data_IF_839767141347
#
_entry.id   IF_839767141347
#
_cell.length_a   1.000
_cell.length_b   1.000
_cell.length_c   1.000
_cell.angle_alpha   90.00
_cell.angle_beta   90.00
_cell.angle_gamma   90.00
#
_symmetry.space_group_name_H-M   'P 1'
#
loop_
_entity.id
_entity.type
_entity.pdbx_description
1 polymer ?
#
# COMPACT_ATOMS: atom_id res chain seq x y z
N UNK A 1 -10.95 21.28 -16.84
CA UNK A 1 -10.25 19.87 -16.88
C UNK A 1 -11.45 19.09 -17.51
N UNK A 2 -11.65 19.44 -19.09
CA UNK A 2 -12.92 19.29 -19.81
C UNK A 2 -12.92 18.33 -20.65
N UNK A 3 -11.80 18.15 -21.28
CA UNK A 3 -11.90 17.38 -22.70
C UNK A 3 -10.63 16.03 -22.68
N UNK A 4 -9.89 16.28 -21.74
CA UNK A 4 -8.71 15.12 -21.60
C UNK A 4 -9.24 14.15 -21.42
N UNK A 5 -9.82 13.79 -19.96
CA UNK A 5 -10.61 13.01 -19.37
C UNK A 5 -11.46 11.92 -19.94
N UNK A 6 -12.56 12.58 -21.31
CA UNK A 6 -13.26 11.80 -21.74
C UNK A 6 -12.41 11.03 -23.01
N UNK A 7 -11.48 11.89 -24.11
CA UNK A 7 -10.71 11.24 -24.52
C UNK A 7 -9.56 9.84 -23.85
N UNK A 8 -9.83 9.75 -22.80
CA UNK A 8 -8.75 9.17 -21.87
C UNK A 8 -9.76 7.66 -21.71
N UNK A 9 -11.06 8.04 -21.54
CA UNK A 9 -12.13 7.21 -21.48
C UNK A 9 -12.70 6.34 -23.12
N UNK A 10 -13.09 6.74 -23.74
CA UNK A 10 -13.28 6.52 -25.42
C UNK A 10 -12.14 6.27 -26.46
N UNK A 11 -10.55 6.90 -26.06
CA UNK A 11 -9.70 6.92 -26.87
C UNK A 11 -9.87 8.90 -28.11
N UNK A 12 -8.82 8.64 -28.31
CA UNK A 12 -8.84 10.09 -29.22
C UNK A 12 -9.26 10.11 -30.35
N UNK A 13 -9.91 11.00 -31.22
CA UNK A 13 -10.39 11.51 -32.60
C UNK A 13 -9.13 11.34 -33.31
N UNK A 14 -8.91 10.42 -34.69
CA UNK A 14 -7.79 10.44 -35.59
C UNK A 14 -7.21 12.23 -35.78
N UNK A 15 -6.43 11.69 -35.69
CA UNK A 15 -5.07 12.97 -36.27
C UNK A 15 -4.67 13.44 -34.57
N UNK A 16 -5.11 12.89 -33.54
CA UNK A 16 -4.60 13.63 -31.88
C UNK A 16 -3.61 12.43 -31.19
N UNK A 17 -2.86 12.61 -30.35
CA UNK A 17 -2.11 11.81 -29.75
C UNK A 17 -2.88 10.38 -28.97
N UNK A 18 -2.32 9.71 -28.97
CA UNK A 18 -3.09 8.24 -28.10
C UNK A 18 -4.53 7.96 -28.98
N UNK A 19 -4.30 8.28 -30.85
CA UNK A 19 -5.74 7.64 -31.62
C UNK A 19 -5.30 5.97 -31.82
N UNK A 20 -4.25 5.75 -31.26
CA UNK A 20 -3.64 4.02 -32.14
C UNK A 20 -4.03 3.50 -30.33
N UNK A 21 -4.00 4.24 -29.48
CA UNK A 21 -4.23 3.44 -28.31
C UNK A 21 -5.64 2.82 -27.86
N UNK A 22 -6.69 4.03 -28.62
CA UNK A 22 -7.93 3.01 -28.07
C UNK A 22 -8.27 3.92 -26.59
N UNK A 23 -9.11 3.87 -26.17
CA UNK A 23 -9.97 4.12 -25.04
C UNK A 23 -10.25 3.17 -24.41
N UNK A 24 -9.65 3.78 -22.47
CA UNK A 24 -9.21 3.34 -21.41
C UNK A 24 -10.59 2.08 -21.16
N UNK A 25 -11.67 2.16 -20.87
CA UNK A 25 -12.82 1.72 -21.13
C UNK A 25 -13.37 0.52 -22.42
N UNK A 26 -13.66 1.58 -23.10
CA UNK A 26 -13.93 1.19 -24.89
C UNK A 26 -12.83 -0.42 -24.78
N UNK A 27 -11.14 -0.62 -24.77
CA UNK A 27 -10.65 -0.99 -25.25
C UNK A 27 -11.12 -2.34 -23.84
N UNK A 28 -11.22 -2.14 -22.61
CA UNK A 28 -11.24 -2.97 -21.66
C UNK A 28 -12.83 -3.92 -22.01
N UNK A 29 -13.84 -3.34 -22.28
CA UNK A 29 -14.97 -4.10 -22.62
C UNK A 29 -14.33 -4.77 -24.30
N UNK A 30 -13.87 -4.32 -25.09
CA UNK A 30 -14.04 -5.14 -26.07
C UNK A 30 -12.95 -6.65 -26.30
N UNK A 31 -11.91 -6.01 -25.08
CA UNK A 31 -11.01 -7.37 -24.44
C UNK A 31 -12.00 -8.47 -23.62
N UNK A 32 -12.92 -8.01 -22.45
CA UNK A 32 -13.43 -8.60 -21.36
C UNK A 32 -15.04 -7.89 -21.32
N UNK A 33 -15.69 -8.39 -22.34
CA UNK A 33 -17.29 -8.12 -22.30
C UNK A 33 -18.18 -8.26 -21.01
N UNK A 34 -18.13 -9.82 -20.79
CA UNK A 34 -18.49 -10.10 -19.46
C UNK A 34 -18.21 -9.39 -17.90
N UNK A 35 -18.00 -7.90 -17.17
CA UNK A 35 -17.13 -7.76 -16.52
C UNK A 35 -18.07 -6.80 -15.06
N UNK A 36 -17.70 -6.26 -14.40
CA UNK A 36 -18.40 -5.77 -13.05
C UNK A 36 -17.44 -4.02 -13.40
N UNK A 37 -18.17 -2.74 -13.84
CA UNK A 37 -17.59 -1.83 -14.08
C UNK A 37 -17.68 -0.68 -12.66
N UNK A 38 -16.88 -0.82 -12.01
CA UNK A 38 -16.76 0.19 -11.20
C UNK A 38 -16.87 1.84 -11.80
N UNK A 39 -17.75 2.78 -11.12
CA UNK A 39 -17.28 3.93 -11.19
C UNK A 39 -17.50 4.88 -10.07
N UNK A 40 -16.30 4.88 -9.60
CA UNK A 40 -16.05 5.79 -8.25
C UNK A 40 -16.24 7.30 -8.15
N UNK A 41 -16.82 8.07 -6.95
CA UNK A 41 -17.26 9.30 -6.99
C UNK A 41 -17.70 9.99 -7.90
N UNK A 42 -18.75 9.46 -8.69
CA UNK A 42 -19.49 9.96 -9.97
C UNK A 42 -20.12 11.21 -9.73
N UNK A 43 -20.21 11.77 -8.90
CA UNK A 43 -20.82 13.37 -8.46
C UNK A 43 -19.14 13.94 -8.76
N UNK A 44 -17.97 13.75 -8.93
CA UNK A 44 -17.30 14.50 -9.54
C UNK A 44 -16.83 14.19 -10.69
N UNK A 45 -17.43 13.73 -11.40
CA UNK A 45 -17.69 13.19 -12.94
C UNK A 45 -17.90 14.64 -13.74
N UNK A 46 -17.18 14.86 -14.85
CA UNK A 46 -17.73 15.82 -15.76
C UNK A 46 -18.71 15.55 -16.60
N UNK A 47 -19.57 16.72 -16.79
CA UNK A 47 -20.86 16.55 -17.60
C UNK A 47 -21.11 15.85 -18.55
N UNK A 48 -19.76 15.61 -19.41
CA UNK A 48 -19.59 14.73 -20.55
C UNK A 48 -19.58 13.43 -20.69
N UNK A 49 -18.61 12.69 -18.97
CA UNK A 49 -18.63 11.78 -18.85
C UNK A 49 -19.91 11.20 -18.14
N UNK A 50 -20.58 11.45 -17.54
CA UNK A 50 -22.06 11.71 -16.89
C UNK A 50 -22.89 11.30 -18.79
N UNK A 51 -22.94 12.03 -19.38
CA UNK A 51 -23.47 11.68 -21.08
C UNK A 51 -23.45 10.22 -21.53
N UNK A 52 -21.52 10.14 -21.16
CA UNK A 52 -21.26 8.77 -22.13
C UNK A 52 -21.88 7.42 -21.04
N UNK A 53 -21.87 8.01 -19.48
CA UNK A 53 -22.75 6.50 -18.68
C UNK A 53 -24.29 6.60 -19.35
N UNK A 54 -24.88 7.67 -19.46
CA UNK A 54 -26.07 7.49 -19.87
C UNK A 54 -26.55 6.89 -20.84
N UNK A 55 -25.45 6.99 -21.84
CA UNK A 55 -25.88 6.16 -23.27
C UNK A 55 -25.01 4.78 -22.62
N UNK A 56 -24.49 4.42 -22.06
CA UNK A 56 -24.21 3.06 -21.55
C UNK A 56 -25.41 2.34 -21.10
N UNK A 57 -26.19 3.02 -20.12
CA UNK A 57 -26.99 2.73 -19.49
C UNK A 57 -28.24 2.37 -20.04
N UNK A 58 -28.83 3.49 -21.46
CA UNK A 58 -29.79 3.51 -21.63
C UNK A 58 -29.22 2.30 -23.01
N UNK A 59 -28.80 1.91 -23.48
CA UNK A 59 -28.46 1.17 -24.91
C UNK A 59 -27.68 0.16 -24.69
N UNK A 60 -27.12 0.07 -23.65
CA UNK A 60 -26.21 -1.18 -23.18
C UNK A 60 -24.49 -1.40 -24.53
N UNK A 61 -24.53 -0.24 -24.83
CA UNK A 61 -23.73 0.37 -25.98
C UNK A 61 -22.92 1.58 -25.54
N UNK A 62 -21.46 1.32 -26.07
CA UNK A 62 -20.69 3.21 -26.13
C UNK A 62 -20.41 3.26 -27.49
N UNK A 63 -19.99 4.16 -28.10
CA UNK A 63 -19.23 4.69 -29.31
C UNK A 63 -17.77 4.88 -29.19
N UNK A 64 -16.81 4.59 -29.71
CA UNK A 64 -15.89 4.65 -28.81
C UNK A 64 -15.36 5.75 -29.99
N UNK A 65 -14.24 6.80 -30.17
CA UNK A 65 -13.81 7.53 -30.64
C UNK A 65 -13.21 7.49 -31.98
N UNK A 66 -12.98 6.26 -32.36
CA UNK A 66 -12.62 5.83 -33.56
C UNK A 66 -14.48 5.32 -33.95
N UNK A 67 -15.29 5.77 -33.84
CA UNK A 67 -16.67 5.14 -34.49
C UNK A 67 -17.07 4.08 -33.95
N UNK A 68 -16.02 2.86 -33.71
CA UNK A 68 -16.51 1.80 -32.58
C UNK A 68 -17.53 1.44 -31.84
N UNK A 69 -18.15 0.56 -32.63
CA UNK A 69 -19.73 0.34 -31.19
C UNK A 69 -19.01 -1.01 -30.38
N UNK A 70 -19.10 -0.43 -29.13
CA UNK A 70 -18.89 -1.47 -27.77
C UNK A 70 -19.99 -1.89 -27.15
N UNK A 71 -20.26 -3.46 -27.25
CA UNK A 71 -21.34 -3.60 -26.55
C UNK A 71 -21.19 -3.84 -25.22
N UNK A 72 -21.63 -3.72 -24.18
CA UNK A 72 -21.51 -3.84 -22.67
C UNK A 72 -22.45 -3.96 -22.41
N UNK A 73 -23.82 -4.37 -22.83
CA UNK A 73 -25.21 -5.12 -22.02
C UNK A 73 -25.43 -6.11 -21.14
N UNK A 74 -23.84 -7.14 -21.60
CA UNK A 74 -23.34 -7.99 -20.43
C UNK A 74 -22.67 -7.64 -19.37
N UNK A 75 -22.16 -6.18 -18.83
CA UNK A 75 -21.56 -5.50 -17.81
C UNK A 75 -22.66 -5.14 -16.27
N UNK A 76 -21.78 -5.20 -15.47
CA UNK A 76 -22.55 -5.00 -14.14
C UNK A 76 -21.78 -3.56 -13.79
N UNK A 77 -22.48 -2.51 -13.83
CA UNK A 77 -22.37 -1.05 -13.65
C UNK A 77 -22.41 -0.71 -12.23
N UNK A 78 -21.82 -0.23 -11.25
CA UNK A 78 -22.09 -0.42 -10.24
C UNK A 78 -20.78 1.54 -9.98
N UNK A 79 -21.82 2.37 -9.45
CA UNK A 79 -21.34 3.72 -9.47
C UNK A 79 -21.76 3.87 -7.71
N UNK A 80 -20.59 4.78 -7.66
CA UNK A 80 -20.65 5.33 -5.77
C UNK A 80 -20.13 6.91 -6.10
N UNK A 81 -21.34 7.19 -4.64
CA UNK A 81 -21.11 8.48 -4.46
C UNK A 81 -20.89 8.64 -2.85
N UNK A 82 -20.39 9.85 -2.62
CA UNK A 82 -20.43 10.36 -0.96
C UNK A 82 -21.36 11.75 -1.01
N UNK A 83 -22.34 11.83 -1.65
CA UNK A 83 -23.45 12.76 -1.62
C UNK A 83 -24.36 12.33 -0.73
N UNK A 84 -24.54 13.54 0.47
CA UNK A 84 -25.50 13.37 1.43
C UNK A 84 -24.58 12.19 2.60
N UNK A 85 -23.34 12.36 2.73
CA UNK A 85 -22.98 11.01 3.29
C UNK A 85 -23.24 12.32 4.76
N UNK A 86 -23.19 13.06 4.75
CA UNK A 86 -22.97 13.83 6.50
C UNK A 86 -24.39 13.55 7.48
N UNK A 87 -25.55 13.36 6.25
CA UNK A 87 -26.71 13.33 6.94
C UNK A 87 -26.89 11.80 7.78
N UNK A 88 -25.78 10.64 7.06
CA UNK A 88 -25.42 9.02 7.18
C UNK A 88 -24.72 9.49 8.65
N UNK A 89 -23.65 10.49 8.17
CA UNK A 89 -22.96 10.63 10.08
C UNK A 89 -23.32 11.20 11.12
N UNK A 90 -24.27 11.98 10.82
CA UNK A 90 -25.32 12.95 11.72
C UNK A 90 -25.88 11.77 12.43
N UNK A 91 -26.32 10.53 11.70
CA UNK A 91 -27.22 9.71 12.35
C UNK A 91 -27.03 8.51 13.54
N UNK A 92 -27.64 7.94 14.47
CA UNK A 92 -26.92 7.07 15.17
C UNK A 92 -26.65 5.82 14.20
N UNK A 93 -25.84 4.86 15.59
CA UNK A 93 -25.62 3.62 14.70
C UNK A 93 -26.34 2.54 14.65
N UNK A 94 -25.91 1.93 13.21
CA UNK A 94 -26.86 1.20 13.12
C UNK A 94 -27.75 1.40 11.39
N UNK A 95 -29.18 0.77 11.49
CA UNK A 95 -29.59 0.80 10.17
C UNK A 95 -30.43 2.50 9.92
N UNK A 96 -30.15 2.73 8.59
CA UNK A 96 -30.28 4.17 8.39
C UNK A 96 -31.99 4.42 8.61
N UNK A 97 -32.23 5.46 8.65
CA UNK A 97 -33.71 5.85 9.12
C UNK A 97 -34.22 6.18 7.58
N UNK A 98 -35.44 5.85 7.64
CA UNK A 98 -35.96 6.27 6.64
C UNK A 98 -36.34 7.68 6.25
N UNK A 99 -36.26 8.43 6.97
CA UNK A 99 -36.33 10.12 7.05
C UNK A 99 -34.57 10.81 6.52
N UNK A 100 -33.62 10.18 6.87
CA UNK A 100 -32.45 10.12 7.04
C UNK A 100 -31.88 9.65 5.07
N UNK A 101 -32.62 8.90 4.82
CA UNK A 101 -32.82 8.01 3.36
C UNK A 101 -33.10 9.04 2.62
N UNK A 102 -34.57 9.41 3.05
CA UNK A 102 -34.88 10.63 2.12
C UNK A 102 -33.86 11.83 1.69
N UNK A 103 -33.34 12.50 3.13
CA UNK A 103 -32.37 13.49 3.05
C UNK A 103 -31.11 13.56 1.78
N UNK A 104 -30.62 12.15 2.05
CA UNK A 104 -29.55 12.19 1.33
C UNK A 104 -30.12 11.86 -0.36
N UNK A 105 -31.20 11.05 -0.74
CA UNK A 105 -31.86 10.97 -1.98
C UNK A 105 -32.25 12.48 -2.50
N UNK A 106 -32.64 13.58 -1.10
CA UNK A 106 -32.89 14.47 -1.87
C UNK A 106 -31.81 15.56 -2.55
N UNK A 107 -30.23 15.13 -1.70
CA UNK A 107 -29.00 15.99 -2.12
C UNK A 107 -28.74 14.89 -3.62
N UNK A 108 -29.11 13.81 -4.00
CA UNK A 108 -28.51 13.08 -4.67
C UNK A 108 -29.94 13.56 -6.10
N UNK A 109 -30.63 13.75 -6.25
CA UNK A 109 -32.08 14.39 -7.01
C UNK A 109 -31.45 15.39 -7.22
N UNK A 110 -30.80 16.76 -6.28
CA UNK A 110 -30.41 18.29 -6.80
C UNK A 110 -29.72 18.03 -7.45
N UNK A 111 -28.52 16.91 -7.19
CA UNK A 111 -26.82 17.13 -7.98
C UNK A 111 -27.28 16.09 -9.63
N UNK A 112 -27.95 15.14 -9.41
CA UNK A 112 -27.77 14.84 -11.04
C UNK A 112 -29.21 14.74 -11.41
N UNK A 113 -29.45 15.30 -13.01
CA UNK A 113 -30.45 15.34 -13.69
C UNK A 113 -31.66 13.88 -13.50
N UNK A 114 -32.98 13.93 -13.41
CA UNK A 114 -33.73 13.34 -13.66
C UNK A 114 -33.47 12.06 -14.33
N UNK A 115 -33.45 12.05 -15.54
CA UNK A 115 -32.85 11.48 -16.42
C UNK A 115 -31.81 10.39 -16.22
N UNK A 116 -30.82 10.50 -15.30
CA UNK A 116 -29.89 10.05 -15.03
C UNK A 116 -30.10 8.77 -14.25
N UNK A 117 -30.36 9.44 -13.40
CA UNK A 117 -31.25 8.63 -11.78
C UNK A 117 -32.25 7.55 -12.71
N UNK A 118 -33.36 7.83 -13.10
CA UNK A 118 -34.71 7.27 -13.99
C UNK A 118 -33.68 5.80 -14.26
N UNK A 119 -32.35 5.47 -14.75
CA UNK A 119 -31.80 4.78 -15.67
C UNK A 119 -30.99 3.95 -14.41
N UNK A 120 -30.71 4.06 -13.34
CA UNK A 120 -30.27 3.64 -12.45
C UNK A 120 -31.89 2.45 -11.48
N UNK A 121 -30.95 1.20 -12.09
CA UNK A 121 -32.03 0.02 -11.51
C UNK A 121 -32.47 -0.40 -10.13
N UNK A 122 -31.08 0.22 -9.62
CA UNK A 122 -31.52 0.13 -8.03
C UNK A 122 -30.26 1.04 -7.16
N UNK A 123 -30.61 1.53 -6.34
CA UNK A 123 -30.11 3.00 -5.41
C UNK A 123 -30.22 2.17 -4.01
N UNK A 124 -28.84 1.66 -3.52
CA UNK A 124 -28.55 1.35 -1.87
C UNK A 124 -28.07 2.65 -1.36
N UNK A 125 -28.56 2.61 -0.11
CA UNK A 125 -28.00 4.04 0.49
C UNK A 125 -27.46 2.73 1.72
N UNK A 126 -25.96 2.82 2.36
CA UNK A 126 -24.92 1.96 2.92
C UNK A 126 -25.20 2.83 4.45
N UNK A 127 -25.19 1.52 5.51
CA UNK A 127 -25.60 2.12 6.72
C UNK A 127 -24.40 2.36 7.67
N UNK A 128 -24.13 2.91 8.17
CA UNK A 128 -23.16 3.31 9.31
C UNK A 128 -22.75 1.89 10.12
N UNK A 129 -21.33 1.91 9.66
CA UNK A 129 -20.60 0.60 10.39
C UNK A 129 -20.71 1.12 12.02
N UNK A 130 -21.36 -0.22 12.69
CA UNK A 130 -21.52 -0.52 14.09
C UNK A 130 -20.31 -0.76 14.41
N UNK A 131 -20.03 -0.94 15.80
CA UNK A 131 -19.06 -0.90 16.68
C UNK A 131 -18.57 -3.19 16.24
N UNK A 132 -19.74 -3.47 16.31
CA UNK A 132 -20.00 -5.12 16.14
C UNK A 132 -19.18 -5.20 14.73
N UNK A 133 -19.78 -4.35 13.92
CA UNK A 133 -19.49 -4.65 12.03
C UNK A 133 -17.70 -3.95 12.35
N UNK A 134 -17.31 -3.23 12.79
CA UNK A 134 -15.61 -2.59 12.74
C UNK A 134 -14.85 -3.89 13.59
N UNK A 135 -15.71 -4.32 14.40
CA UNK A 135 -14.95 -5.85 15.44
C UNK A 135 -14.37 -6.90 14.07
N UNK A 136 -15.09 -6.56 13.31
CA UNK A 136 -15.40 -8.30 12.51
C UNK A 136 -14.55 -8.03 11.78
N UNK A 137 -14.68 -6.56 10.83
CA UNK A 137 -13.86 -6.19 9.85
C UNK A 137 -12.34 -6.33 10.28
N UNK A 138 -11.95 -5.69 11.62
CA UNK A 138 -10.82 -5.77 12.18
C UNK A 138 -10.09 -7.29 12.19
N UNK A 139 -11.04 -8.57 12.93
CA UNK A 139 -10.47 -9.82 12.94
C UNK A 139 -10.31 -10.55 11.67
N UNK A 140 -11.22 -9.73 10.13
CA UNK A 140 -10.95 -10.08 9.14
C UNK A 140 -9.51 -9.85 8.14
N UNK A 141 -9.36 -8.44 8.61
CA UNK A 141 -8.06 -7.99 8.22
C UNK A 141 -6.68 -8.48 8.93
N UNK A 142 -7.09 -8.59 10.11
CA UNK A 142 -5.89 -9.77 11.07
C UNK A 142 -5.70 -11.13 10.47
N UNK A 143 -6.73 -11.67 9.86
CA UNK A 143 -6.91 -12.87 8.91
C UNK A 143 -6.09 -12.75 7.38
N UNK A 144 -6.23 -11.45 6.71
CA UNK A 144 -5.81 -11.51 5.44
C UNK A 144 -4.19 -10.74 5.40
N UNK A 145 -3.59 -10.57 6.87
CA UNK A 145 -2.52 -10.53 6.72
C UNK A 145 -1.89 -11.61 7.08
N UNK A 146 -2.09 -12.82 8.12
CA UNK A 146 -1.96 -14.05 8.41
C UNK A 146 -1.98 -14.88 6.83
N UNK A 147 -2.87 -14.80 5.84
CA UNK A 147 -3.04 -15.37 4.96
C UNK A 147 -1.85 -14.58 3.85
N UNK A 148 -1.25 -13.40 3.95
CA UNK A 148 -0.49 -12.73 3.08
C UNK A 148 0.80 -13.00 3.61
N UNK A 149 1.42 -13.83 5.14
CA UNK A 149 2.33 -14.54 5.27
C UNK A 149 2.74 -15.62 4.97
N UNK A 150 1.60 -16.33 4.59
CA UNK A 150 1.18 -17.87 4.27
C UNK A 150 2.05 -17.68 2.56
N UNK A 151 1.27 -16.62 2.04
CA UNK A 151 1.34 -16.66 0.47
C UNK A 151 2.94 -16.15 0.80
N UNK A 152 3.69 -15.64 1.33
CA UNK A 152 5.34 -15.41 1.26
C UNK A 152 5.95 -16.15 1.82
N UNK A 153 5.69 -17.85 2.06
CA UNK A 153 6.47 -18.60 2.95
C UNK A 153 6.86 -18.65 4.22
N UNK A 154 6.19 -17.58 4.31
CA UNK A 154 6.21 -17.48 6.50
C UNK A 154 4.49 -17.88 6.70
N UNK A 155 4.91 -19.01 7.91
CA UNK A 155 3.56 -19.03 8.21
C UNK A 155 3.68 -18.52 10.08
N UNK A 156 3.23 -17.34 10.13
CA UNK A 156 3.08 -16.61 11.18
C UNK A 156 1.43 -16.43 11.74
N UNK A 157 0.95 -17.05 12.73
CA UNK A 157 -0.26 -17.10 13.49
C UNK A 157 -0.64 -16.17 14.68
N UNK A 158 -1.25 -14.93 14.44
CA UNK A 158 -1.83 -14.09 15.07
C UNK A 158 -2.59 -14.67 16.10
N UNK A 159 -2.01 -14.22 17.34
CA UNK A 159 -3.33 -14.45 18.48
C UNK A 159 -3.56 -13.36 19.12
N UNK A 160 -5.22 -12.60 18.81
CA UNK A 160 -5.21 -11.05 18.67
C UNK A 160 -6.32 -11.45 19.97
N UNK A 161 -6.02 -10.70 21.26
CA UNK A 161 -6.82 -10.73 22.35
C UNK A 161 -8.18 -9.67 21.80
N UNK A 162 -9.47 -9.90 23.04
CA UNK A 162 -10.25 -9.15 22.56
C UNK A 162 -10.17 -8.03 23.10
N UNK A 163 -9.14 -7.89 24.07
CA UNK A 163 -8.89 -5.90 24.40
C UNK A 163 -8.66 -5.62 22.99
N UNK A 164 -7.30 -6.27 22.28
CA UNK A 164 -6.52 -5.52 21.05
C UNK A 164 -7.80 -5.10 20.16
N UNK A 165 -8.38 -5.94 19.68
CA UNK A 165 -9.38 -5.85 19.05
C UNK A 165 -10.56 -4.98 19.33
N UNK A 166 -10.94 -4.81 20.74
CA UNK A 166 -11.50 -3.78 21.11
C UNK A 166 -11.22 -2.32 20.61
N UNK A 167 -9.63 -2.31 21.09
CA UNK A 167 -8.85 -1.19 21.07
C UNK A 167 -8.58 -0.67 19.68
N UNK A 168 -8.45 -1.63 18.68
CA UNK A 168 -8.19 -1.66 17.21
C UNK A 168 -9.91 -0.83 16.94
N UNK A 169 -10.80 -1.37 17.02
CA UNK A 169 -12.26 -0.65 16.89
C UNK A 169 -12.51 0.26 17.28
N UNK A 170 -11.98 0.85 18.37
CA UNK A 170 -12.11 2.13 19.07
C UNK A 170 -11.17 3.10 18.01
N UNK A 171 -10.15 2.77 17.89
CA UNK A 171 -9.26 4.20 17.47
C UNK A 171 -9.06 4.14 16.23
N UNK A 172 -9.60 2.48 15.32
CA UNK A 172 -9.20 2.64 13.74
C UNK A 172 -10.82 2.63 13.65
N UNK A 173 -11.89 3.49 13.58
CA UNK A 173 -12.89 3.85 13.44
C UNK A 173 -12.94 5.61 13.58
N UNK A 174 -13.35 6.13 12.27
CA UNK A 174 -14.04 7.71 12.15
C UNK A 174 -15.58 8.00 12.09
N UNK A 175 -16.45 8.21 12.29
CA UNK A 175 -17.41 8.51 11.89
C UNK A 175 -17.44 9.01 10.54
N UNK A 176 -16.24 10.06 9.58
CA UNK A 176 -16.46 10.65 8.56
C UNK A 176 -16.02 9.62 7.38
N UNK A 177 -14.72 8.90 7.87
CA UNK A 177 -13.64 8.06 7.40
C UNK A 177 -14.09 6.87 7.57
N UNK A 178 -15.51 6.37 8.14
CA UNK A 178 -15.67 5.18 8.30
C UNK A 178 -14.10 4.21 9.24
N UNK A 179 -13.95 2.59 9.02
CA UNK A 179 -13.01 1.92 8.51
C UNK A 179 -11.86 2.36 8.24
N UNK A 180 -11.86 3.31 7.80
CA UNK A 180 -10.50 3.51 6.61
C UNK A 180 -8.95 3.63 7.29
N UNK A 181 -8.79 4.05 8.55
CA UNK A 181 -8.00 4.20 9.58
C UNK A 181 -7.72 3.16 9.96
N UNK A 182 -8.80 2.05 10.32
CA UNK A 182 -8.07 0.98 10.74
C UNK A 182 -7.04 0.29 10.26
N UNK A 183 -6.49 0.09 9.13
CA UNK A 183 -5.52 -0.40 7.99
C UNK A 183 -4.47 0.14 8.34
N UNK A 184 -4.24 1.78 8.33
CA UNK A 184 -3.26 2.51 8.91
C UNK A 184 -3.14 2.20 10.70
N UNK A 185 -4.04 2.07 11.55
CA UNK A 185 -3.09 1.57 12.85
C UNK A 185 -2.88 0.35 13.21
N UNK A 186 -3.69 -0.74 12.18
CA UNK A 186 -3.27 -2.44 12.48
C UNK A 186 -1.63 -2.47 11.42
N UNK A 187 -1.06 -1.50 10.25
CA UNK A 187 0.03 -1.44 10.03
C UNK A 187 1.43 -0.71 11.26
N UNK A 188 0.73 0.54 11.61
CA UNK A 188 1.65 0.78 12.37
C UNK A 188 1.90 0.20 13.93
N UNK A 189 0.95 -0.36 14.33
CA UNK A 189 0.95 -0.86 15.58
C UNK A 189 1.31 -2.40 16.03
N UNK A 190 1.04 -3.15 14.99
CA UNK A 190 1.19 -4.58 14.73
C UNK A 190 2.27 -5.24 13.73
N UNK A 191 2.13 -4.69 12.91
CA UNK A 191 2.95 -5.07 11.46
C UNK A 191 3.92 -4.67 11.42
N UNK A 192 4.56 -3.09 12.04
CA UNK A 192 5.64 -2.72 11.81
C UNK A 192 6.72 -3.33 12.88
N UNK A 193 5.87 -3.19 13.93
CA UNK A 193 6.17 -3.55 15.60
C UNK A 193 6.83 -5.63 15.64
N UNK A 194 5.75 -6.38 14.64
CA UNK A 194 6.07 -7.66 14.07
C UNK A 194 7.28 -8.12 13.27
N UNK A 195 6.95 -6.91 12.18
CA UNK A 195 8.35 -7.03 11.36
C UNK A 195 9.74 -6.74 12.11
N UNK A 196 9.74 -5.64 13.00
CA UNK A 196 10.93 -5.52 13.77
C UNK A 196 11.14 -7.37 14.44
N UNK A 197 10.35 -7.41 15.40
CA UNK A 197 10.50 -8.79 15.92
C UNK A 197 10.97 -9.92 15.41
N UNK A 198 10.06 -9.91 14.18
CA UNK A 198 10.82 -11.52 13.31
C UNK A 198 12.01 -11.44 12.82
N UNK A 199 12.76 -9.93 12.62
CA UNK A 199 14.55 -9.47 12.64
C UNK A 199 15.42 -9.77 13.42
N UNK A 200 14.75 -9.54 14.42
CA UNK A 200 15.60 -9.68 16.37
C UNK A 200 15.61 -10.85 16.22
N UNK A 201 14.65 -12.09 15.96
CA UNK A 201 14.82 -13.23 16.01
C UNK A 201 14.06 -13.86 17.41
N UNK A 202 12.94 -12.68 17.79
CA UNK A 202 11.68 -12.39 19.11
C UNK A 202 10.92 -13.17 18.65
N UNK A 203 10.26 -13.67 16.68
CA UNK A 203 9.89 -14.31 16.37
C UNK A 203 10.12 -14.91 15.23
N UNK A 204 9.77 -16.68 15.02
CA UNK A 204 10.29 -17.27 14.30
C UNK A 204 9.39 -17.70 13.47
N UNK A 205 9.85 -18.35 12.49
CA UNK A 205 8.87 -18.92 11.24
C UNK A 205 7.93 -20.36 12.05
N UNK A 206 6.55 -20.44 11.34
CA UNK A 206 5.80 -21.30 12.67
C UNK A 206 5.02 -21.13 13.89
N UNK A 207 5.59 -20.01 14.35
CA UNK A 207 5.27 -19.49 16.03
C UNK A 207 3.84 -18.78 15.44
N UNK A 208 3.16 -18.56 16.86
CA UNK A 208 1.86 -17.96 17.51
C UNK A 208 2.48 -16.72 17.92
N UNK A 209 2.16 -15.78 17.61
CA UNK A 209 2.67 -14.45 18.25
C UNK A 209 1.22 -13.90 19.01
N UNK A 210 1.37 -13.23 19.97
CA UNK A 210 0.36 -12.87 20.92
C UNK A 210 0.21 -10.92 20.98
N UNK A 211 -0.99 -11.13 20.38
CA UNK A 211 -1.08 -9.25 20.69
C UNK A 211 -2.04 -9.02 21.56
N UNK A 212 -1.48 -7.84 22.09
CA UNK A 212 -2.50 -7.79 23.76
C UNK A 212 -2.55 -5.86 23.89
N UNK A 213 -3.21 -5.56 24.60
CA UNK A 213 -3.06 -4.35 24.84
C UNK A 213 -3.06 -3.77 26.42
N UNK A 214 -1.96 -2.38 26.35
CA UNK A 214 -1.50 -1.95 27.93
C UNK A 214 -2.25 -1.31 28.11
N UNK A 215 -1.48 -0.28 28.83
CA UNK A 215 -1.45 1.45 29.16
C UNK A 215 -1.38 2.40 28.58
N UNK A 216 -0.59 1.65 27.11
CA UNK A 216 0.04 2.90 26.22
C UNK A 216 -0.72 2.12 24.97
N UNK A 217 -0.85 1.06 24.55
CA UNK A 217 -2.03 0.76 23.44
C UNK A 217 -1.97 -0.59 22.84
N UNK A 218 -1.25 -0.91 21.67
CA UNK A 218 -1.58 -2.14 21.70
C UNK A 218 -0.06 -2.53 21.56
N UNK A 219 0.24 -3.93 21.73
CA UNK A 219 1.56 -4.51 22.41
C UNK A 219 2.05 -5.74 21.50
N UNK A 220 2.41 -6.34 20.99
CA UNK A 220 2.89 -7.22 19.99
C UNK A 220 4.25 -7.96 21.22
N UNK A 221 3.34 -9.41 21.80
CA UNK A 221 4.64 -9.81 22.62
C UNK A 221 5.53 -10.68 22.11
N UNK A 222 6.76 -10.60 22.50
CA UNK A 222 7.99 -11.51 22.01
C UNK A 222 7.91 -12.84 21.84
N UNK A 223 8.33 -13.40 21.61
CA UNK A 223 8.27 -15.33 22.02
C UNK A 223 9.65 -15.46 22.40
N UNK A 224 10.57 -15.00 21.64
CA UNK A 224 11.89 -15.19 22.19
C UNK A 224 12.65 -13.73 22.99
N UNK A 225 13.87 -13.65 24.07
CA UNK A 225 14.36 -12.65 24.11
C UNK A 225 15.50 -11.95 22.90
N UNK A 226 15.54 -10.85 22.59
CA UNK A 226 16.40 -10.12 21.76
C UNK A 226 17.76 -10.85 21.37
N UNK A 227 17.65 -11.93 20.25
CA UNK A 227 19.24 -11.91 20.25
C UNK A 227 20.63 -10.59 20.11
N UNK A 228 20.86 -11.29 21.05
CA UNK A 228 22.45 -10.11 21.84
C UNK A 228 23.47 -10.22 20.87
N UNK A 229 23.49 -11.48 20.16
CA UNK A 229 24.51 -11.71 19.11
C UNK A 229 24.55 -10.89 18.66
N UNK A 230 24.26 -8.98 18.51
CA UNK A 230 24.35 -7.78 18.23
C UNK A 230 25.13 -6.88 18.84
N UNK A 231 25.18 -7.38 20.27
CA UNK A 231 26.60 -7.00 21.11
C UNK A 231 27.94 -7.69 20.49
N UNK A 232 28.16 -7.26 19.13
CA UNK A 232 29.94 -7.24 18.93
C UNK A 232 30.54 -7.25 20.26
N UNK A 233 30.96 -8.08 20.93
CA UNK A 233 32.58 -7.66 21.25
C UNK A 233 33.43 -7.35 20.39
N UNK A 234 33.77 -6.50 20.38
CA UNK A 234 34.74 -5.39 19.53
C UNK A 234 36.35 -5.44 20.08
N UNK A 235 36.55 -6.15 21.60
CA UNK A 235 37.33 -6.01 22.37
C UNK A 235 38.92 -7.44 21.67
N UNK A 236 38.72 -6.59 21.04
CA UNK A 236 40.26 -7.70 20.18
C UNK A 236 40.71 -7.24 19.01
N UNK A 237 40.76 -5.80 18.29
CA UNK A 237 42.10 -5.54 17.59
C UNK A 237 42.76 -4.49 17.69
N UNK A 238 44.15 -4.92 17.58
CA UNK A 238 44.85 -3.83 17.83
C UNK A 238 45.64 -3.06 16.53
N UNK A 239 45.96 -2.14 16.74
CA UNK A 239 46.11 -0.83 16.04
C UNK A 239 46.77 -0.59 15.15
N UNK A 240 47.21 -2.19 14.05
CA UNK A 240 48.27 -2.62 13.18
C UNK A 240 47.41 -2.90 12.02
N UNK A 241 47.64 -1.55 10.87
CA UNK A 241 47.60 -2.54 9.73
C UNK A 241 46.42 -1.59 8.80
N UNK A 242 47.18 -0.98 7.95
CA UNK A 242 46.16 -0.24 6.85
C UNK A 242 45.59 -0.75 5.61
N UNK A 243 45.18 -1.90 6.02
CA UNK A 243 45.02 -2.87 4.50
C UNK A 243 43.53 -3.74 4.89
N UNK A 244 42.75 -2.85 4.46
CA UNK A 244 41.20 -2.98 4.02
C UNK A 244 40.19 -2.53 5.24
N UNK A 245 39.55 -1.67 5.78
CA UNK A 245 38.64 -1.06 5.93
C UNK A 245 37.33 -1.06 5.42
N UNK A 246 37.24 -1.10 3.85
CA UNK A 246 36.55 -2.05 2.79
C UNK A 246 35.59 -3.26 3.29
N UNK A 247 36.50 -4.18 4.35
CA UNK A 247 36.44 -5.54 4.58
C UNK A 247 35.57 -5.32 5.69
N UNK A 248 35.22 -4.35 6.39
CA UNK A 248 34.73 -4.43 8.07
C UNK A 248 33.14 -4.12 7.20
N UNK A 249 32.80 -3.24 6.57
CA UNK A 249 31.86 -3.14 5.86
C UNK A 249 30.99 -4.07 4.94
N UNK A 250 32.11 -4.93 3.91
CA UNK A 250 31.60 -6.01 3.47
C UNK A 250 31.04 -6.98 4.18
N UNK A 251 32.17 -7.49 5.46
CA UNK A 251 31.34 -8.09 5.92
C UNK A 251 30.18 -8.23 6.92
N UNK A 252 30.51 -7.48 7.14
CA UNK A 252 29.04 -6.75 8.06
C UNK A 252 27.23 -6.63 6.92
N UNK A 253 27.89 -6.59 5.91
CA UNK A 253 26.64 -6.91 4.73
C UNK A 253 26.43 -8.50 4.43
N UNK A 254 27.38 -8.84 4.62
CA UNK A 254 27.37 -10.78 4.58
C UNK A 254 27.13 -11.19 5.93
N UNK A 255 27.23 -10.62 6.80
CA UNK A 255 26.32 -11.10 8.10
C UNK A 255 24.65 -10.60 7.69
N UNK A 256 24.39 -9.48 7.18
CA UNK A 256 23.18 -9.56 6.75
C UNK A 256 22.45 -10.37 5.94
N UNK A 257 22.83 -10.61 4.84
CA UNK A 257 22.57 -12.23 3.84
C UNK A 257 22.54 -13.35 4.86
N UNK A 258 23.01 -13.21 6.23
CA UNK A 258 23.27 -14.33 6.14
C UNK A 258 22.06 -14.57 7.48
N UNK A 259 21.60 -13.51 7.86
CA UNK A 259 20.41 -13.94 8.82
C UNK A 259 19.27 -13.55 8.25
N UNK A 260 19.06 -12.87 6.56
CA UNK A 260 18.05 -13.60 6.32
C UNK A 260 17.76 -15.01 5.87
N UNK A 261 19.09 -15.34 4.81
CA UNK A 261 18.72 -16.93 5.34
C UNK A 261 18.58 -17.70 6.32
N UNK A 262 18.98 -17.77 7.24
CA UNK A 262 18.34 -18.17 8.74
C UNK A 262 17.04 -17.98 9.40
N UNK A 263 16.61 -17.12 8.86
CA UNK A 263 15.15 -16.70 8.32
C UNK A 263 14.08 -16.87 7.74
N UNK A 264 14.94 -17.69 7.06
CA UNK A 264 14.15 -18.18 5.57
C UNK A 264 13.50 -17.69 4.43
N UNK A 265 14.53 -16.28 4.18
CA UNK A 265 14.49 -15.45 3.15
C UNK A 265 15.76 -15.60 2.61
N UNK A 266 15.94 -16.11 1.70
CA UNK A 266 17.13 -15.97 0.53
C UNK A 266 17.47 -14.57 0.04
N UNK A 267 18.76 -13.98 0.07
CA UNK A 267 18.90 -12.44 -0.61
C UNK A 267 20.28 -12.11 -0.72
N UNK A 268 20.55 -11.08 -1.80
CA UNK A 268 22.05 -11.33 -1.77
C UNK A 268 21.96 -9.64 -2.10
N UNK A 269 22.89 -9.06 -1.91
CA UNK A 269 23.78 -7.65 -1.44
C UNK A 269 24.42 -7.27 -2.51
N UNK A 270 24.34 -6.23 -3.70
CA UNK A 270 25.06 -5.67 -4.60
C UNK A 270 25.35 -4.61 -3.59
N UNK A 271 26.75 -3.90 -3.46
CA UNK A 271 26.85 -2.83 -2.76
C UNK A 271 27.78 -2.11 -3.76
N UNK A 272 27.46 -0.96 -4.34
CA UNK A 272 28.49 0.09 -5.02
C UNK A 272 29.69 0.70 -3.85
N UNK A 273 30.76 0.58 -4.53
CA UNK A 273 32.21 1.19 -3.78
C UNK A 273 32.16 2.50 -3.00
N UNK A 274 31.27 3.49 -3.85
CA UNK A 274 30.83 4.80 -3.21
C UNK A 274 29.81 4.50 -1.99
N UNK A 275 28.83 3.81 -1.74
CA UNK A 275 27.76 3.43 -0.69
C UNK A 275 29.00 2.57 0.22
N UNK A 276 30.16 1.91 0.03
CA UNK A 276 30.79 1.32 1.30
C UNK A 276 32.00 2.29 1.51
N UNK A 277 32.36 3.12 0.72
CA UNK A 277 32.73 4.49 1.37
C UNK A 277 32.07 5.40 2.05
N UNK A 278 30.74 5.57 1.51
CA UNK A 278 30.03 6.63 2.55
C UNK A 278 29.65 5.73 4.06
N UNK A 279 29.28 4.61 3.99
CA UNK A 279 29.36 3.78 5.27
C UNK A 279 30.36 4.23 5.97
N UNK A 280 31.43 3.71 5.15
CA UNK A 280 32.69 4.33 6.31
C UNK A 280 32.79 5.47 7.19
N UNK A 281 32.74 6.08 5.91
CA UNK A 281 33.19 7.86 6.63
C UNK A 281 32.13 8.48 7.74
N UNK A 282 30.93 7.84 7.45
CA UNK A 282 29.77 8.52 8.40
C UNK A 282 29.42 7.55 9.94
N UNK A 283 29.73 6.30 9.48
CA UNK A 283 29.64 5.06 10.38
C UNK A 283 30.92 4.92 11.68
N UNK A 284 31.90 5.70 11.09
CA UNK A 284 33.33 4.99 11.57
C UNK A 284 33.78 6.22 13.33
N UNK A 285 34.08 6.45 13.62
CA UNK A 285 34.43 7.23 14.72
C UNK A 285 36.17 6.85 15.63
N UNK A 286 36.52 7.63 15.43
CA UNK A 286 38.23 7.29 15.89
C UNK A 286 37.78 6.58 17.61
N UNK A 287 36.56 6.89 18.39
CA UNK A 287 36.96 7.58 19.66
C UNK A 287 35.14 6.10 20.33
N UNK A 288 34.80 5.74 19.63
CA UNK A 288 33.62 5.07 19.20
C UNK A 288 33.75 3.73 18.81
N UNK A 289 35.18 3.15 17.92
CA UNK A 289 35.33 2.59 16.67
C UNK A 289 33.78 2.35 15.85
N UNK A 290 33.47 0.99 15.12
CA UNK A 290 32.90 0.63 14.56
C UNK A 290 31.36 0.71 14.97
N UNK A 291 30.59 1.20 16.38
CA UNK A 291 29.43 0.86 17.25
C UNK A 291 28.70 1.70 16.10
N UNK A 292 29.20 3.37 15.70
CA UNK A 292 28.19 4.17 15.12
C UNK A 292 27.84 3.62 13.75
N UNK A 293 28.68 2.74 13.01
CA UNK A 293 28.48 1.99 12.01
C UNK A 293 27.46 1.09 12.37
N UNK A 294 27.44 0.19 13.18
CA UNK A 294 26.19 -0.73 13.24
C UNK A 294 24.63 0.21 13.63
N UNK A 295 24.57 1.22 14.14
CA UNK A 295 23.38 1.97 13.95
C UNK A 295 23.41 3.07 12.48
N UNK A 296 24.12 2.98 11.88
CA UNK A 296 23.93 3.88 10.14
C UNK A 296 23.81 2.42 9.35
N UNK A 297 24.00 1.57 9.36
CA UNK A 297 23.85 0.24 8.64
C UNK A 297 22.38 -0.48 8.93
N UNK A 298 21.84 -0.45 10.41
CA UNK A 298 20.98 -0.54 10.68
C UNK A 298 19.29 -0.05 10.26
N UNK A 299 19.75 1.42 10.23
CA UNK A 299 18.56 2.75 9.73
C UNK A 299 18.82 2.65 8.71
N UNK A 300 20.01 2.70 7.58
CA UNK A 300 19.48 2.73 5.83
C UNK A 300 19.86 2.10 4.94
N UNK A 301 20.24 0.53 6.04
CA UNK A 301 20.01 -0.32 5.11
C UNK A 301 19.02 -1.68 5.46
N UNK A 302 19.30 -1.93 6.89
CA UNK A 302 18.47 -2.95 7.44
C UNK A 302 16.43 -2.67 7.59
N UNK A 303 16.56 -1.25 7.95
CA UNK A 303 15.53 -1.27 8.28
C UNK A 303 14.72 -0.96 6.68
N UNK A 304 14.96 0.11 5.80
CA UNK A 304 14.51 0.17 4.76
C UNK A 304 14.17 -1.31 4.08
N UNK A 305 15.05 -2.29 3.76
CA UNK A 305 15.00 -3.55 3.24
C UNK A 305 14.20 -4.60 3.23
N UNK A 306 13.72 -4.75 4.63
CA UNK A 306 12.70 -5.54 5.73
C UNK A 306 11.25 -4.50 4.92
N UNK A 307 11.40 -3.34 5.01
CA UNK A 307 9.91 -2.65 4.93
C UNK A 307 9.63 -3.34 3.26
N UNK A 308 10.43 -2.99 2.30
CA UNK A 308 10.39 -3.84 1.05
C UNK A 308 9.66 -4.95 1.00
N UNK A 309 10.97 -6.00 1.75
CA UNK A 309 10.23 -7.35 1.69
C UNK A 309 9.14 -8.12 2.30
N UNK A 310 8.55 -6.97 3.34
CA UNK A 310 7.40 -7.22 3.49
C UNK A 310 6.24 -6.79 2.60
N UNK A 311 6.20 -5.35 2.32
CA UNK A 311 5.56 -5.27 1.29
C UNK A 311 5.77 -5.56 -0.14
N UNK A 312 6.30 -7.01 -0.30
CA UNK A 312 6.21 -7.81 -1.59
C UNK A 312 7.32 -7.05 -2.77
N UNK A 313 7.79 -6.10 -2.27
CA UNK A 313 8.91 -5.40 -3.32
C UNK A 313 10.20 -5.44 -3.59
N UNK A 314 10.63 -6.63 -2.65
CA UNK A 314 11.81 -7.75 -2.47
C UNK A 314 11.02 -8.93 -2.61
N UNK A 315 11.66 -9.76 -3.83
CA UNK A 315 11.37 -11.00 -3.50
C UNK A 315 12.55 -12.18 -2.84
N UNK A 316 12.06 -13.58 -2.29
CA UNK A 316 12.92 -14.71 -2.59
C UNK A 316 13.81 -14.98 -3.69
N UNK A 317 15.36 -15.17 -2.98
CA UNK A 317 16.28 -15.25 -4.22
C UNK A 317 16.34 -14.01 -4.61
N UNK A 318 16.10 -12.68 -4.61
CA UNK A 318 16.13 -11.47 -5.48
C UNK A 318 17.84 -11.13 -5.28
N UNK A 319 18.51 -10.17 -5.85
CA UNK A 319 19.06 -9.52 -5.84
C UNK A 319 19.09 -7.97 -5.47
N UNK A 320 19.53 -7.13 -4.44
CA UNK A 320 19.38 -5.92 -3.97
C UNK A 320 20.53 -5.13 -4.32
N UNK A 321 20.34 -3.98 -4.13
CA UNK A 321 21.60 -3.32 -4.84
C UNK A 321 21.65 -2.02 -4.13
N UNK A 322 22.78 -1.48 -3.56
CA UNK A 322 22.97 -0.66 -2.49
C UNK A 322 23.64 -0.01 -3.05
N UNK A 323 23.29 1.87 -3.06
CA UNK A 323 24.14 2.51 -3.67
C UNK A 323 24.24 4.02 -3.22
N UNK A 324 24.61 5.41 -3.52
CA UNK A 324 24.44 6.65 -3.04
C UNK A 324 23.73 7.28 -3.56
N UNK A 325 22.83 7.75 -2.90
CA UNK A 325 21.85 9.29 -3.94
C UNK A 325 21.76 9.73 -2.63
N UNK A 326 22.06 11.63 -3.21
CA UNK A 326 22.04 12.75 -2.34
C UNK A 326 21.99 12.82 -1.34
N UNK A 327 23.92 12.20 -1.21
CA UNK A 327 24.57 12.27 0.12
C UNK A 327 24.24 11.05 1.05
N UNK A 328 23.26 10.57 0.65
CA UNK A 328 22.44 9.43 1.52
C UNK A 328 22.56 7.79 0.90
N UNK A 329 21.85 7.07 1.33
CA UNK A 329 22.22 5.33 0.86
C UNK A 329 20.70 5.19 0.56
N UNK A 330 20.84 4.76 -0.77
CA UNK A 330 19.37 4.30 -1.42
C UNK A 330 19.31 2.69 -2.02
N UNK A 331 18.62 2.18 -1.69
CA UNK A 331 18.22 0.49 -1.82
C UNK A 331 17.25 0.33 -2.95
N UNK A 332 17.39 -0.57 -3.67
CA UNK A 332 16.51 -1.32 -4.85
C UNK A 332 16.46 -2.39 -5.15
N UNK A 333 15.39 -3.13 -5.38
CA UNK A 333 15.44 -4.55 -6.50
C UNK A 333 16.67 -3.90 -7.58
N UNK A 334 16.82 -5.55 -8.02
CA UNK A 334 17.52 -5.51 -9.47
C UNK A 334 16.18 -5.52 -10.31
N UNK A 335 15.14 -5.72 -10.73
CA UNK A 335 14.17 -5.94 -10.97
C UNK A 335 13.67 -4.93 -11.95
N UNK A 336 14.33 -3.37 -11.86
CA UNK A 336 14.18 -2.07 -12.66
C UNK A 336 15.08 -1.68 -13.69
N UNK A 337 15.22 -2.21 -14.60
CA UNK A 337 15.69 -1.54 -16.00
C UNK A 337 15.32 -2.26 -17.03
N UNK A 338 13.48 -1.38 -16.81
CA UNK A 338 12.92 -1.56 -18.57
C UNK A 338 13.72 -0.03 -19.17
N UNK A 339 13.98 -0.37 -19.92
CA UNK A 339 15.08 0.88 -20.65
C UNK A 339 14.15 1.90 -21.56
N UNK A 340 13.40 2.57 -21.13
CA UNK A 340 12.43 3.71 -20.81
C UNK A 340 12.43 4.97 -20.04
N UNK A 341 13.54 5.30 -19.74
CA UNK A 341 13.66 6.72 -19.21
C UNK A 341 15.11 7.00 -19.72
N UNK A 342 15.49 7.79 -20.82
CA UNK A 342 16.31 8.76 -21.58
C UNK A 342 15.86 9.79 -20.42
N UNK A 343 17.07 10.63 -20.03
CA UNK A 343 17.08 11.89 -19.55
C UNK A 343 16.60 12.48 -20.40
N UNK A 344 15.33 13.26 -19.73
CA UNK A 344 15.18 14.47 -20.71
C UNK A 344 14.34 15.55 -19.53
N UNK A 345 14.97 16.44 -19.10
CA UNK A 345 15.21 17.93 -18.72
C UNK A 345 14.04 17.99 -17.75
N UNK A 346 14.47 18.99 -16.99
CA UNK A 346 13.56 19.66 -15.63
C UNK A 346 12.52 20.49 -16.26
N UNK A 347 10.97 20.02 -15.66
CA UNK A 347 10.66 21.63 -15.77
C UNK A 347 9.94 21.58 -14.01
N UNK A 348 9.72 22.47 -13.27
CA UNK A 348 8.69 22.73 -12.21
C UNK A 348 7.35 22.11 -12.33
N UNK A 349 6.68 21.36 -11.41
CA UNK A 349 5.44 21.66 -11.00
C UNK A 349 4.94 20.63 -9.91
N UNK A 350 4.54 21.01 -8.57
CA UNK A 350 3.65 20.32 -7.93
C UNK A 350 2.68 18.89 -8.79
N UNK A 351 2.73 17.69 -8.06
CA UNK A 351 1.11 17.46 -7.91
C UNK A 351 1.74 15.50 -7.70
N UNK A 352 0.90 15.69 -5.88
CA UNK A 352 -0.05 14.40 -5.62
C UNK A 352 0.13 13.04 -5.80
N UNK A 353 1.00 11.86 -5.63
CA UNK A 353 1.09 10.91 -5.38
C UNK A 353 0.49 9.89 -4.77
N UNK A 354 -0.60 9.65 -5.44
CA UNK A 354 -1.56 8.97 -5.49
C UNK A 354 -1.53 7.28 -4.76
N UNK A 355 -1.42 7.05 -3.46
CA UNK A 355 -0.91 5.50 -3.53
C UNK A 355 -2.85 4.75 -3.44
N UNK A 356 -2.59 4.26 -4.74
CA UNK A 356 -3.48 3.04 -4.52
C UNK A 356 -3.49 2.25 -3.07
N UNK A 357 -3.91 1.92 -2.18
CA UNK A 357 -4.79 0.66 -1.43
C UNK A 357 -5.57 0.87 -0.48
#
# INVERSE_FOLDING_TARGET
MEKYSVSKLLGSTAGYVGYEEGGMLTNQLLRKPYSVILFDEVEKAAPEVLNILLQMLDDGRITAANGTLVDCSNCIVIMTSNLGAQFINLSEEGKVAPEVKEQVMGVVRSHFRPEFLNRISATVVFNRLSRAAISKICKLRLKEIEHRFETNGKSIKLNVDESAVYYLSQNGYSPDLGARPLNRLIQSTILNHLAVMILNGQVKDKEEVVITTDSNGIIVVPNHEVDDSMDLDVDGWTDDADEDHDKIVKLKLKEIEQRFETNGTSIKLSVDESAVHYLYQNGYSPDLGARPLNRLIQNTIWNPLVAMILNGQVKDEEEVVITTYDNGIAIFPNHEVDDSVVCDDADDSDDDLYFEI
#
